data_IF_286828914761
#
_entry.id   IF_286828914761
#
_cell.length_a   1.000
_cell.length_b   1.000
_cell.length_c   1.000
_cell.angle_alpha   90.00
_cell.angle_beta   90.00
_cell.angle_gamma   90.00
#
_symmetry.space_group_name_H-M   'P 1'
#
loop_
_entity.id
_entity.type
_entity.pdbx_description
1 polymer ?
#
# COMPACT_ATOMS: atom_id res chain seq x y z
N UNK A 1 10.47 -4.96 -13.43
CA UNK A 1 10.89 -3.85 -12.91
C UNK A 1 10.34 -2.88 -13.61
N UNK A 2 8.65 -2.89 -12.61
CA UNK A 2 8.02 -1.52 -12.88
C UNK A 2 8.77 -0.28 -11.79
N UNK A 3 8.23 0.70 -12.08
CA UNK A 3 8.40 1.72 -11.50
C UNK A 3 7.61 3.27 -11.70
N UNK A 4 7.24 3.46 -9.93
CA UNK A 4 6.28 4.83 -10.06
C UNK A 4 7.46 6.27 -9.76
N UNK A 5 7.29 7.34 -10.33
CA UNK A 5 8.21 8.17 -9.97
C UNK A 5 7.00 9.51 -9.61
N UNK A 6 7.66 9.71 -7.81
CA UNK A 6 6.18 11.53 -7.41
C UNK A 6 6.94 12.15 -6.37
N UNK A 7 6.98 13.19 -6.86
CA UNK A 7 6.85 14.65 -6.15
C UNK A 7 6.71 14.76 -4.67
N UNK A 8 7.49 15.00 -3.97
CA UNK A 8 7.15 15.30 -2.46
C UNK A 8 7.15 16.40 -2.09
N UNK A 9 5.74 16.24 -1.78
CA UNK A 9 5.17 17.60 -1.50
C UNK A 9 5.47 18.32 0.08
N UNK A 10 5.03 17.33 1.00
CA UNK A 10 5.40 17.21 2.70
C UNK A 10 6.87 16.42 2.97
N UNK A 11 7.33 16.96 3.23
CA UNK A 11 7.93 15.22 3.60
C UNK A 11 8.00 15.19 5.18
N UNK A 12 7.53 15.24 6.31
CA UNK A 12 6.57 14.66 7.11
C UNK A 12 5.79 13.34 6.48
N UNK A 13 4.66 13.90 5.82
CA UNK A 13 3.75 12.76 4.85
C UNK A 13 4.53 11.88 4.41
N UNK A 14 5.44 12.11 3.41
CA UNK A 14 6.10 11.24 2.98
C UNK A 14 6.86 9.94 3.92
N UNK A 15 7.92 10.53 5.27
CA UNK A 15 8.06 10.03 6.23
C UNK A 15 7.03 8.95 6.96
N UNK A 16 5.80 9.19 7.18
CA UNK A 16 4.48 8.54 7.09
C UNK A 16 4.15 7.56 5.92
N UNK A 17 4.47 7.99 5.00
CA UNK A 17 4.62 7.08 3.55
C UNK A 17 5.48 5.76 3.91
N UNK A 18 6.93 6.34 4.09
CA UNK A 18 7.84 5.15 4.58
C UNK A 18 7.59 3.95 4.90
N UNK A 19 6.99 4.47 6.22
CA UNK A 19 6.37 3.27 7.49
C UNK A 19 5.65 2.38 6.99
N UNK A 20 4.58 2.90 6.15
CA UNK A 20 3.45 1.81 5.31
C UNK A 20 4.28 1.56 3.97
N UNK A 21 5.19 1.69 3.65
CA UNK A 21 5.70 1.03 2.31
C UNK A 21 6.90 0.14 3.15
N UNK A 22 7.57 0.32 4.10
CA UNK A 22 8.29 -0.87 5.12
C UNK A 22 7.23 -1.62 5.75
N UNK A 23 5.92 -1.39 5.80
CA UNK A 23 5.30 -2.36 6.36
C UNK A 23 4.87 -3.40 5.18
N UNK A 24 4.60 -2.76 3.84
CA UNK A 24 4.27 -3.30 2.61
C UNK A 24 5.63 -3.86 2.39
N UNK A 25 6.47 -4.08 2.54
CA UNK A 25 7.85 -4.88 2.38
C UNK A 25 7.86 -5.94 3.30
N UNK A 26 7.53 -5.59 4.60
CA UNK A 26 7.84 -6.49 5.43
C UNK A 26 6.71 -7.81 5.20
N UNK A 27 5.12 -7.44 5.09
CA UNK A 27 4.23 -8.45 4.89
C UNK A 27 4.76 -9.59 4.05
N UNK A 28 5.58 -9.33 2.76
CA UNK A 28 6.05 -9.98 1.73
C UNK A 28 7.00 -10.43 1.53
N UNK A 29 8.00 -10.53 3.35
CA UNK A 29 8.76 -11.34 3.26
C UNK A 29 8.24 -12.97 4.12
N UNK A 30 9.10 -13.90 3.51
CA UNK A 30 8.85 -15.39 3.76
C UNK A 30 8.83 -15.48 5.01
N UNK A 31 7.93 -15.68 5.75
CA UNK A 31 8.32 -16.23 7.52
C UNK A 31 7.50 -14.64 8.23
N UNK A 32 7.19 -14.08 7.16
CA UNK A 32 6.61 -12.47 8.42
C UNK A 32 5.10 -12.87 9.00
N UNK A 33 5.21 -12.85 9.89
CA UNK A 33 4.18 -13.42 10.72
C UNK A 33 3.82 -11.65 11.73
N UNK A 34 2.40 -11.07 11.19
CA UNK A 34 2.32 -9.63 12.18
C UNK A 34 2.14 -10.62 13.49
N UNK A 35 2.66 -8.92 14.03
CA UNK A 35 2.97 -9.50 15.83
C UNK A 35 1.84 -9.15 16.23
N UNK A 36 0.57 -9.09 15.91
CA UNK A 36 -0.96 -8.50 15.98
C UNK A 36 -1.85 -10.54 15.71
N UNK A 37 -1.01 -10.97 15.09
CA UNK A 37 -1.52 -12.69 14.37
C UNK A 37 -1.34 -13.56 15.31
N UNK A 38 -0.27 -13.20 16.58
CA UNK A 38 0.08 -14.48 16.98
C UNK A 38 -1.17 -14.68 18.16
N UNK A 39 -1.62 -15.48 18.28
CA UNK A 39 -2.63 -16.01 19.25
C UNK A 39 -2.27 -15.94 20.77
N UNK A 40 -2.65 -14.85 21.56
CA UNK A 40 -2.14 -15.04 22.68
C UNK A 40 -2.00 -16.25 23.34
N UNK A 41 -1.16 -16.31 24.61
CA UNK A 41 -0.65 -17.29 24.58
C UNK A 41 -0.68 -17.82 26.13
N UNK A 42 -1.91 -18.66 26.50
CA UNK A 42 -2.62 -18.68 28.17
C UNK A 42 -1.98 -20.02 27.99
N UNK A 43 -1.49 -20.41 29.54
CA UNK A 43 -1.30 -21.45 30.25
C UNK A 43 -2.74 -21.78 31.30
N UNK A 44 -3.60 -22.49 30.46
CA UNK A 44 -4.74 -22.87 30.62
C UNK A 44 -4.89 -24.28 31.27
N UNK A 45 -3.66 -24.81 32.17
CA UNK A 45 -3.10 -25.41 33.28
C UNK A 45 -3.03 -25.27 34.71
N UNK A 46 -2.63 -23.34 34.69
CA UNK A 46 -2.55 -22.93 35.88
C UNK A 46 -3.17 -21.62 36.16
N UNK A 47 -4.30 -21.63 35.05
CA UNK A 47 -5.07 -19.95 35.63
C UNK A 47 -6.17 -20.64 36.40
N UNK A 48 -6.71 -19.70 36.97
CA UNK A 48 -7.86 -19.29 38.16
C UNK A 48 -8.98 -19.34 36.58
N UNK A 49 -10.23 -19.99 37.65
CA UNK A 49 -11.57 -19.26 36.92
C UNK A 49 -11.90 -18.12 36.22
N UNK A 50 -11.34 -16.95 36.94
CA UNK A 50 -11.42 -15.19 36.52
C UNK A 50 -10.67 -15.09 35.46
N UNK A 51 -9.31 -15.64 35.46
CA UNK A 51 -8.36 -15.67 34.35
C UNK A 51 -8.56 -16.17 32.97
N UNK A 52 -9.26 -17.37 33.43
CA UNK A 52 -9.87 -18.18 32.10
C UNK A 52 -10.92 -17.54 31.90
N UNK A 53 -11.92 -16.81 32.30
CA UNK A 53 -12.72 -16.14 31.52
C UNK A 53 -11.92 -14.80 31.02
N UNK A 54 -11.24 -14.38 31.53
CA UNK A 54 -10.60 -13.47 30.67
C UNK A 54 -9.78 -13.16 30.04
N UNK A 55 -8.89 -14.53 29.73
CA UNK A 55 -8.75 -15.43 28.59
C UNK A 55 -9.13 -15.64 27.23
N UNK A 56 -10.89 -15.99 27.44
CA UNK A 56 -11.40 -16.45 26.58
C UNK A 56 -12.08 -15.08 25.86
N UNK A 57 -12.49 -13.94 26.89
CA UNK A 57 -12.89 -12.70 26.18
C UNK A 57 -11.51 -11.94 25.56
N UNK A 58 -9.89 -12.44 25.80
CA UNK A 58 -9.06 -11.68 24.80
C UNK A 58 -9.45 -12.71 23.61
N UNK A 59 -9.28 -13.89 23.81
CA UNK A 59 -9.35 -14.71 22.45
C UNK A 59 -10.53 -14.52 21.63
N UNK A 60 -11.81 -14.43 22.10
CA UNK A 60 -13.07 -13.69 21.14
C UNK A 60 -12.85 -12.19 21.14
N UNK A 61 -11.92 -11.49 21.08
CA UNK A 61 -11.61 -10.47 20.74
C UNK A 61 -10.56 -10.87 19.40
N UNK A 62 -9.64 -11.33 19.66
CA UNK A 62 -8.48 -12.22 18.75
C UNK A 62 -9.24 -12.40 17.66
N UNK A 63 -9.93 -13.14 17.87
CA UNK A 63 -10.73 -14.21 16.69
C UNK A 63 -11.65 -12.70 16.09
N UNK A 64 -11.80 -11.79 16.25
CA UNK A 64 -12.48 -10.52 15.56
C UNK A 64 -11.26 -10.25 14.60
N UNK A 65 -10.74 -10.83 14.02
CA UNK A 65 -9.23 -10.34 13.15
C UNK A 65 -9.90 -8.87 12.12
N UNK A 66 -11.01 -8.97 11.78
CA UNK A 66 -11.76 -7.06 11.11
C UNK A 66 -11.38 -6.02 12.24
N UNK A 67 -11.27 -6.14 13.45
CA UNK A 67 -10.72 -5.33 14.77
C UNK A 67 -9.30 -5.22 14.28
N UNK A 68 -8.78 -6.39 14.47
CA UNK A 68 -6.93 -6.32 14.65
C UNK A 68 -6.06 -5.75 13.48
N UNK A 69 -7.24 -5.82 12.10
CA UNK A 69 -6.92 -5.09 10.49
C UNK A 69 -7.02 -3.47 10.94
N UNK A 70 -8.59 -3.48 11.02
CA UNK A 70 -9.03 -2.19 11.42
C UNK A 70 -7.92 -1.27 12.15
N UNK A 71 -7.26 -1.89 13.44
CA UNK A 71 -6.14 -1.11 14.76
C UNK A 71 -4.93 -0.63 13.40
N UNK A 72 -4.46 -1.64 12.95
CA UNK A 72 -3.35 -1.72 12.17
C UNK A 72 -3.48 -0.85 11.11
N UNK A 73 -4.90 -0.64 10.12
CA UNK A 73 -4.85 0.61 9.39
C UNK A 73 -4.95 1.72 10.17
N UNK A 74 -5.47 2.38 11.48
CA UNK A 74 -5.44 3.16 12.31
C UNK A 74 -3.57 3.68 12.33
N UNK A 75 -3.11 2.52 13.03
CA UNK A 75 -1.42 2.35 13.15
C UNK A 75 -0.51 3.21 11.50
N UNK A 76 -1.10 2.45 10.71
CA UNK A 76 -0.36 2.57 9.65
C UNK A 76 -0.42 3.70 8.54
N UNK A 77 -1.97 4.39 8.72
CA UNK A 77 -2.89 5.24 7.84
C UNK A 77 -3.06 6.49 8.57
N UNK A 78 -2.07 7.53 8.86
CA UNK A 78 -2.87 8.58 9.34
C UNK A 78 -3.90 9.61 9.00
N UNK A 79 -4.28 10.03 9.76
CA UNK A 79 -6.48 10.54 9.51
C UNK A 79 -6.58 11.33 8.14
N UNK A 80 -5.58 12.20 8.21
CA UNK A 80 -5.72 13.19 6.55
C UNK A 80 -5.58 11.96 5.12
N UNK A 81 -4.59 10.93 5.20
CA UNK A 81 -4.92 9.83 4.39
C UNK A 81 -6.13 9.81 4.05
N UNK A 82 -6.58 8.73 5.51
CA UNK A 82 -7.68 7.94 5.72
C UNK A 82 -8.82 8.82 5.26
N UNK A 83 -9.07 10.49 5.29
CA UNK A 83 -10.11 11.31 5.08
C UNK A 83 -9.91 11.39 3.40
N UNK A 84 -8.23 11.12 2.87
CA UNK A 84 -8.43 11.11 1.26
C UNK A 84 -9.03 10.05 0.55
N UNK A 85 -8.63 9.09 1.49
CA UNK A 85 -9.06 7.62 0.44
C UNK A 85 -10.45 7.18 0.64
N UNK A 86 -11.08 8.43 1.92
CA UNK A 86 -13.01 8.26 2.09
C UNK A 86 -13.54 9.19 0.52
N UNK A 87 -12.56 10.26 0.74
CA UNK A 87 -13.26 11.01 -0.52
C UNK A 87 -13.05 10.59 -2.08
N UNK A 88 -12.07 9.67 -2.09
CA UNK A 88 -11.76 8.98 -3.29
C UNK A 88 -13.25 7.82 -3.12
N UNK A 89 -13.11 7.07 -2.76
CA UNK A 89 -14.01 6.03 -2.27
C UNK A 89 -16.03 6.66 -2.45
N UNK A 90 -15.68 7.53 -2.10
CA UNK A 90 -17.54 8.29 -2.35
C UNK A 90 -17.45 8.88 -3.64
N UNK A 91 -16.65 9.33 -4.26
CA UNK A 91 -16.44 9.95 -5.65
C UNK A 91 -17.07 8.55 -6.66
N UNK A 92 -16.43 7.66 -6.54
CA UNK A 92 -16.98 6.36 -6.87
C UNK A 92 -18.49 5.42 -6.68
N UNK A 93 -18.94 5.49 -5.61
CA UNK A 93 -19.78 4.65 -5.09
C UNK A 93 -20.95 5.44 -5.59
N UNK A 94 -21.20 7.09 -5.10
CA UNK A 94 -22.04 8.05 -4.61
C UNK A 94 -22.89 7.72 -3.06
N UNK A 95 -22.14 7.18 -2.46
CA UNK A 95 -22.26 6.94 -1.27
C UNK A 95 -21.65 7.94 -0.30
N UNK A 96 -22.52 8.48 0.39
CA UNK A 96 -22.48 9.84 1.80
C UNK A 96 -21.62 9.01 3.22
N UNK A 97 -21.17 8.24 2.91
CA UNK A 97 -21.05 7.43 4.76
C UNK A 97 -19.72 7.47 4.60
N UNK A 98 -19.21 7.28 5.86
CA UNK A 98 -17.83 7.21 6.70
C UNK A 98 -17.12 6.15 5.73
N UNK A 99 -16.03 5.51 5.58
CA UNK A 99 -14.98 4.97 5.33
C UNK A 99 -15.83 4.01 6.68
N UNK A 100 -16.42 2.36 6.69
CA UNK A 100 -16.78 1.76 7.51
C UNK A 100 -15.45 0.89 7.69
N UNK A 101 -15.10 0.23 8.77
CA UNK A 101 -14.01 -0.96 9.25
C UNK A 101 -13.90 -1.71 8.12
N UNK A 102 -14.98 -2.18 7.56
CA UNK A 102 -14.87 -3.11 6.36
C UNK A 102 -14.29 -2.22 5.03
N UNK A 103 -14.14 -1.23 4.92
CA UNK A 103 -13.33 -0.21 3.62
C UNK A 103 -12.26 -0.27 3.88
N UNK A 104 -11.63 -0.07 5.35
CA UNK A 104 -10.32 0.32 5.89
C UNK A 104 -9.70 -1.02 5.63
N UNK A 105 -10.53 -2.00 6.08
CA UNK A 105 -9.65 -3.48 5.94
C UNK A 105 -10.04 -3.82 4.40
N UNK A 106 -10.78 -3.15 3.62
CA UNK A 106 -10.66 -3.48 2.08
C UNK A 106 -9.27 -2.88 1.32
N UNK A 107 -8.69 -1.43 2.15
CA UNK A 107 -7.77 -1.03 1.70
C UNK A 107 -6.79 -1.41 2.17
N UNK A 108 -6.47 -1.96 3.16
CA UNK A 108 -5.75 -2.28 3.98
C UNK A 108 -4.63 -3.68 3.41
N UNK A 109 -5.99 -4.64 2.99
CA UNK A 109 -5.92 -5.79 2.23
C UNK A 109 -5.44 -6.07 0.72
N UNK A 110 -5.99 -4.73 0.41
CA UNK A 110 -4.98 -4.57 -0.91
C UNK A 110 -3.62 -3.87 -1.29
N UNK A 111 -3.33 -3.43 0.26
CA UNK A 111 -2.12 -2.83 0.16
C UNK A 111 -1.00 -4.11 0.87
N UNK A 112 -1.18 -4.60 1.54
CA UNK A 112 -0.73 -6.08 2.22
C UNK A 112 -0.35 -7.68 0.71
N UNK A 113 -1.77 -7.34 0.57
CA UNK A 113 -1.79 -8.72 -0.29
C UNK A 113 -2.42 -8.74 -1.94
N UNK A 114 -3.43 -7.60 -2.19
CA UNK A 114 -4.00 -7.55 -3.43
C UNK A 114 -3.18 -6.55 -4.57
N UNK A 115 -1.91 -5.77 -4.02
CA UNK A 115 -1.48 -5.38 -4.61
C UNK A 115 0.18 -6.49 -5.06
N UNK A 116 -0.25 -7.22 -5.80
CA UNK A 116 0.38 -8.31 -6.14
C UNK A 116 2.18 -8.07 -7.01
N UNK A 117 3.12 -7.50 -6.03
CA UNK A 117 4.40 -6.89 -6.78
C UNK A 117 5.26 -7.12 -5.87
N UNK A 118 6.29 -7.22 -6.10
CA UNK A 118 7.69 -7.16 -5.51
C UNK A 118 8.13 -5.99 -5.40
N UNK A 119 8.17 -5.24 -3.90
CA UNK A 119 8.83 -4.35 -3.66
C UNK A 119 10.14 -3.99 -3.52
N UNK A 120 10.78 -3.20 -4.66
CA UNK A 120 11.88 -3.86 -4.47
C UNK A 120 13.10 -2.68 -4.07
N UNK A 121 12.84 -1.57 -4.35
CA UNK A 121 13.55 -0.28 -4.01
C UNK A 121 12.57 1.31 -3.62
N UNK A 122 12.78 1.19 -2.63
CA UNK A 122 12.09 3.15 -2.53
C UNK A 122 13.48 3.78 -2.30
N UNK A 123 13.95 4.72 -3.74
CA UNK A 123 15.21 5.67 -3.83
C UNK A 123 14.73 7.27 -3.90
N UNK A 124 15.52 8.18 -3.55
CA UNK A 124 15.22 9.51 -3.78
C UNK A 124 16.58 9.81 -4.37
N UNK A 125 16.00 10.07 -5.38
CA UNK A 125 17.15 11.10 -6.52
C UNK A 125 17.32 12.60 -5.99
N UNK A 126 16.45 12.76 -5.79
CA UNK A 126 16.51 14.36 -5.51
C UNK A 126 15.67 14.58 -3.92
N UNK A 127 15.77 15.68 -3.45
CA UNK A 127 14.85 16.00 -1.83
C UNK A 127 13.22 16.20 -2.54
N UNK A 128 12.82 16.53 -3.31
CA UNK A 128 11.38 16.36 -3.46
C UNK A 128 10.90 15.17 -4.91
N UNK A 129 12.08 14.50 -4.94
CA UNK A 129 11.43 13.43 -6.06
C UNK A 129 12.08 12.30 -5.39
N UNK A 130 11.16 11.13 -5.77
CA UNK A 130 11.04 10.01 -4.92
C UNK A 130 10.42 9.03 -6.45
N UNK A 131 10.81 7.54 -6.17
CA UNK A 131 10.94 6.41 -7.16
C UNK A 131 10.71 5.00 -6.33
N UNK A 132 9.35 4.39 -6.32
CA UNK A 132 9.02 2.97 -6.36
C UNK A 132 9.51 2.54 -7.44
N UNK A 133 10.92 1.13 -7.14
CA UNK A 133 10.75 0.10 -7.89
C UNK A 133 10.02 -1.01 -7.21
N UNK A 134 9.55 -1.81 -8.17
CA UNK A 134 8.91 -2.95 -8.11
C UNK A 134 8.80 -3.89 -9.20
N UNK A 135 8.89 -5.39 -8.93
CA UNK A 135 8.46 -6.64 -10.06
C UNK A 135 6.54 -6.99 -9.62
N UNK A 136 6.34 -7.50 -10.79
CA UNK A 136 5.60 -8.70 -10.65
C UNK A 136 5.90 -9.43 -11.75
N UNK A 137 5.01 -10.63 -11.09
CA UNK A 137 5.35 -12.21 -12.14
C UNK A 137 3.98 -12.26 -13.43
N UNK A 138 2.88 -11.54 -12.79
CA UNK A 138 1.72 -11.15 -13.47
C UNK A 138 1.16 -10.05 -14.44
N UNK A 139 1.08 -10.56 -15.49
CA UNK A 139 0.98 -9.87 -16.57
C UNK A 139 -0.19 -9.96 -17.90
N UNK A 140 -1.24 -8.83 -17.74
CA UNK A 140 -1.18 -7.63 -17.48
C UNK A 140 -1.34 -7.37 -16.08
N UNK A 141 -0.47 -6.59 -15.40
CA UNK A 141 -0.40 -6.11 -14.18
C UNK A 141 -1.85 -4.89 -13.75
N UNK A 142 -2.58 -5.18 -13.09
CA UNK A 142 -3.61 -4.53 -12.30
C UNK A 142 -3.56 -3.57 -11.38
N UNK A 143 -4.35 -3.01 -10.89
CA UNK A 143 -4.39 -2.69 -9.55
C UNK A 143 -3.35 -1.45 -9.03
N UNK A 144 -2.82 -0.94 -10.56
CA UNK A 144 -1.85 0.46 -10.34
C UNK A 144 -2.30 1.57 -9.98
N UNK A 145 -3.68 1.96 -10.13
CA UNK A 145 -4.46 3.02 -9.94
C UNK A 145 -4.62 3.27 -8.61
N UNK A 146 -5.24 2.28 -7.75
CA UNK A 146 -5.13 2.25 -6.19
C UNK A 146 -4.43 2.60 -5.28
N UNK A 147 -2.84 2.57 -5.63
CA UNK A 147 -1.65 2.79 -5.23
C UNK A 147 -1.67 3.88 -5.90
N UNK A 148 -1.64 4.00 -6.76
CA UNK A 148 -1.65 6.01 -7.78
C UNK A 148 -2.32 7.11 -6.42
N UNK A 149 -3.70 6.27 -5.86
CA UNK A 149 -4.24 6.68 -5.36
C UNK A 149 -3.57 7.03 -3.31
N UNK A 150 -3.50 6.12 -3.31
CA UNK A 150 -2.78 5.92 -2.30
C UNK A 150 -1.36 7.03 -1.89
N UNK A 151 -0.40 6.80 -2.87
CA UNK A 151 0.68 8.01 -2.71
C UNK A 151 -0.05 9.50 -2.59
N UNK A 152 -1.17 9.95 -3.65
CA UNK A 152 -1.82 10.81 -3.44
C UNK A 152 -2.58 11.00 -1.96
N UNK A 153 -2.60 10.66 -1.49
CA UNK A 153 -3.49 10.61 0.24
C UNK A 153 -2.31 11.00 1.15
N UNK A 154 -1.10 10.59 0.28
CA UNK A 154 0.12 11.15 1.21
C UNK A 154 0.83 12.83 0.72
N UNK A 155 0.41 12.86 -0.05
CA UNK A 155 0.41 14.44 -0.72
C UNK A 155 1.68 13.81 -1.64
N UNK A 156 2.06 12.56 -1.88
CA UNK A 156 2.77 12.24 -3.06
C UNK A 156 2.29 12.30 -4.56
N UNK A 157 2.32 13.23 -5.01
CA UNK A 157 1.85 13.40 -6.37
C UNK A 157 2.74 12.73 -7.71
N UNK A 158 2.11 11.49 -8.10
CA UNK A 158 2.73 10.63 -8.76
C UNK A 158 3.01 11.57 -10.38
N UNK A 159 4.03 11.40 -11.11
CA UNK A 159 4.25 12.57 -12.47
C UNK A 159 4.47 11.45 -13.40
N UNK A 160 5.18 10.11 -13.34
CA UNK A 160 5.58 9.12 -14.27
C UNK A 160 5.34 8.01 -13.23
N UNK A 161 4.86 6.67 -14.48
CA UNK A 161 5.48 5.41 -14.13
C UNK A 161 5.60 4.70 -15.23
N UNK A 162 6.40 3.23 -15.16
CA UNK A 162 6.29 2.79 -16.39
C UNK A 162 5.60 0.92 -15.80
N UNK A 163 4.31 0.65 -17.06
CA UNK A 163 3.63 -0.52 -16.33
C UNK A 163 3.88 -1.42 -17.04
N UNK A 164 5.55 -1.40 -18.17
CA UNK A 164 6.04 -2.69 -18.30
C UNK A 164 5.76 -2.63 -19.88
N UNK A 165 4.88 -1.66 -20.48
CA UNK A 165 5.16 -1.66 -21.73
C UNK A 165 5.57 -0.12 -22.34
N UNK A 166 5.39 1.08 -21.36
CA UNK A 166 5.35 2.00 -21.84
C UNK A 166 5.62 2.77 -20.56
N UNK A 167 6.69 4.03 -20.53
CA UNK A 167 6.56 4.83 -19.65
C UNK A 167 5.77 6.04 -20.22
N UNK A 168 5.07 6.35 -18.62
CA UNK A 168 4.00 6.94 -19.32
C UNK A 168 3.96 8.40 -18.22
N UNK A 169 3.93 9.67 -18.59
CA UNK A 169 3.79 11.01 -17.68
C UNK A 169 2.16 11.23 -17.42
N UNK A 170 1.84 11.28 -16.22
CA UNK A 170 0.86 11.82 -15.41
C UNK A 170 0.63 13.21 -15.12
N UNK A 171 -0.08 12.62 -15.82
CA UNK A 171 -0.95 14.91 -15.99
C UNK A 171 -2.14 14.60 -15.22
N UNK A 172 -1.88 15.40 -13.90
CA UNK A 172 -3.34 15.57 -13.20
C UNK A 172 -4.18 16.42 -13.25
N UNK A 173 -5.45 15.89 -13.63
CA UNK A 173 -6.92 16.89 -14.37
C UNK A 173 -7.40 17.48 -13.13
N UNK A 174 -7.93 16.43 -11.63
CA UNK A 174 -8.56 17.15 -10.93
C UNK A 174 -7.54 16.27 -9.67
N UNK A 175 -8.52 16.12 -8.43
CA UNK A 175 -7.96 15.65 -7.20
C UNK A 175 -7.78 14.01 -7.38
N UNK A 176 -8.42 13.02 -8.35
CA UNK A 176 -9.08 11.69 -8.28
C UNK A 176 -8.57 11.45 -9.57
N UNK A 177 -8.43 12.59 -10.88
CA UNK A 177 -8.30 12.01 -12.17
C UNK A 177 -7.05 12.56 -13.07
N UNK A 178 -6.36 11.44 -13.90
CA UNK A 178 -5.17 12.55 -14.51
C UNK A 178 -5.12 11.87 -16.00
N UNK A 179 -4.76 12.59 -17.19
CA UNK A 179 -4.60 12.14 -18.28
C UNK A 179 -3.09 11.38 -18.11
N UNK A 180 -3.12 10.24 -19.03
CA UNK A 180 -1.39 9.52 -19.72
C UNK A 180 -1.39 9.64 -20.85
N UNK A 181 0.24 10.44 -20.80
CA UNK A 181 1.19 10.42 -21.92
C UNK A 181 2.28 9.29 -22.14
N UNK A 182 1.84 8.76 -23.17
CA UNK A 182 3.31 7.72 -23.49
C UNK A 182 4.72 9.08 -23.87
N UNK A 183 5.73 8.41 -23.45
CA UNK A 183 6.95 8.80 -23.34
C UNK A 183 7.80 7.99 -24.33
N UNK A 184 7.99 8.45 -25.87
CA UNK A 184 8.09 7.10 -26.39
C UNK A 184 9.72 7.25 -26.54
N UNK A 185 10.49 8.15 -25.84
CA UNK A 185 12.03 8.59 -25.73
C UNK A 185 12.41 7.00 -24.87
N UNK A 186 11.61 6.58 -23.76
CA UNK A 186 11.98 6.20 -22.59
C UNK A 186 11.97 4.46 -23.08
N UNK A 187 11.34 4.22 -23.80
CA UNK A 187 11.07 2.74 -24.17
C UNK A 187 11.81 2.21 -24.58
N UNK A 188 13.07 2.74 -25.65
CA UNK A 188 14.43 2.01 -25.92
C UNK A 188 15.23 1.53 -24.72
N UNK A 189 15.79 2.37 -24.15
CA UNK A 189 16.35 2.46 -22.74
C UNK A 189 16.42 1.76 -21.58
N UNK A 190 14.69 1.55 -21.82
CA UNK A 190 14.42 0.32 -20.21
C UNK A 190 14.42 -0.97 -21.35
N UNK A 191 14.25 -1.36 -22.79
CA UNK A 191 13.85 -2.80 -23.16
C UNK A 191 15.01 -3.07 -23.17
N UNK A 192 16.55 -2.34 -23.27
CA UNK A 192 17.48 -3.07 -23.73
C UNK A 192 18.18 -3.47 -21.80
N UNK A 193 17.71 -2.41 -21.25
CA UNK A 193 18.08 -3.22 -19.67
C UNK A 193 17.48 -4.13 -19.15
N UNK A 194 16.00 -4.82 -19.65
CA UNK A 194 15.65 -5.89 -19.74
C UNK A 194 16.03 -6.80 -20.28
N UNK A 195 16.30 -7.04 -21.36
CA UNK A 195 16.88 -7.41 -22.16
C UNK A 195 18.44 -8.40 -21.55
N UNK A 196 18.97 -7.69 -21.08
CA UNK A 196 20.47 -7.81 -20.25
C UNK A 196 20.06 -8.35 -19.04
N UNK A 197 18.79 -8.86 -18.43
CA UNK A 197 18.44 -9.04 -17.15
C UNK A 197 17.81 -10.37 -17.12
N UNK A 198 16.74 -10.99 -18.27
CA UNK A 198 16.62 -12.08 -18.78
C UNK A 198 17.65 -13.07 -19.59
N UNK A 199 18.24 -12.19 -20.39
CA UNK A 199 19.46 -13.21 -20.70
C UNK A 199 20.63 -13.40 -19.93
N UNK A 200 20.30 -13.05 -18.43
CA UNK A 200 21.89 -13.96 -17.34
C UNK A 200 21.43 -14.86 -16.75
#
# INVERSE_FOLDING_TARGET
MLYIKFKIQDASKYRDFQKLYDHMVMVRQPNFVIEDDEPPEFDWDHMTAQESEDAIETLLDYCERDKLDFMRFQKLIPNYASVYLESYHKQDSNNVEPLSESDSNAILNYLEYGFEVDLNKLQNPTKDLSIIEFSTGNFPFGGLERFLMTLKAFDLLPVECFDGFSALRLDWTTEFEYDSTVLPEKKQGLFQKFRALIFR
#
